data_IF_367896016447
#
_entry.id   IF_367896016447
#
_cell.length_a   1.000
_cell.length_b   1.000
_cell.length_c   1.000
_cell.angle_alpha   90.00
_cell.angle_beta   90.00
_cell.angle_gamma   90.00
#
_symmetry.space_group_name_H-M   'P 1'
#
loop_
_entity.id
_entity.type
_entity.pdbx_description
1 polymer ?
#
# COMPACT_ATOMS: atom_id res chain seq x y z
N UNK A 1 -12.71 -12.12 9.33
CA UNK A 1 -13.60 -11.23 8.28
C UNK A 1 -12.42 -11.28 7.29
N UNK A 2 -12.38 -11.04 6.46
CA UNK A 2 -11.44 -10.85 4.87
C UNK A 2 -11.51 -9.25 5.11
N UNK A 3 -10.83 -8.20 4.96
CA UNK A 3 -10.41 -6.71 4.81
C UNK A 3 -10.87 -6.47 3.89
N UNK A 4 -11.00 -6.77 2.62
CA UNK A 4 -11.77 -6.05 1.17
C UNK A 4 -13.15 -6.28 1.38
N UNK A 5 -13.80 -7.73 1.93
CA UNK A 5 -14.90 -7.76 1.95
C UNK A 5 -15.35 -6.87 2.87
N UNK A 6 -14.95 -6.40 3.64
CA UNK A 6 -15.19 -5.20 4.90
C UNK A 6 -15.60 -3.74 4.14
N UNK A 7 -13.68 -4.14 3.12
CA UNK A 7 -14.19 -2.23 2.61
C UNK A 7 -15.02 -1.88 1.30
N UNK A 8 -15.47 -3.46 0.67
CA UNK A 8 -16.29 -3.19 -0.39
C UNK A 8 -17.99 -2.68 0.26
N UNK A 9 -18.36 -3.44 1.63
CA UNK A 9 -19.54 -3.30 2.49
C UNK A 9 -19.36 -1.46 2.54
N UNK A 10 -18.34 -1.08 3.46
CA UNK A 10 -18.21 0.52 3.49
C UNK A 10 -18.41 1.06 2.26
N UNK A 11 -17.79 0.45 1.23
CA UNK A 11 -18.00 1.10 -0.67
C UNK A 11 -19.58 1.53 -0.84
N UNK A 12 -20.28 0.90 -0.80
CA UNK A 12 -21.65 0.50 -0.86
C UNK A 12 -22.77 0.92 0.26
N UNK A 13 -22.28 1.29 0.76
CA UNK A 13 -22.89 2.19 2.12
C UNK A 13 -23.12 3.63 1.92
N UNK A 14 -24.70 3.85 2.18
CA UNK A 14 -24.63 5.44 2.49
C UNK A 14 -23.99 5.97 3.45
N UNK A 15 -22.77 6.72 3.07
CA UNK A 15 -22.06 7.08 4.25
C UNK A 15 -21.64 8.53 3.64
N UNK A 16 -21.96 9.47 4.60
CA UNK A 16 -21.22 10.87 4.39
C UNK A 16 -19.89 11.12 4.97
N UNK A 17 -19.80 10.46 6.15
CA UNK A 17 -18.58 10.96 6.73
C UNK A 17 -17.03 9.82 6.59
N UNK A 18 -17.52 8.67 5.63
CA UNK A 18 -16.10 7.88 5.26
C UNK A 18 -15.50 8.66 3.80
N UNK A 19 -14.38 9.26 4.10
CA UNK A 19 -13.49 9.76 2.82
C UNK A 19 -12.32 9.25 2.36
N UNK A 20 -12.02 7.89 2.99
CA UNK A 20 -11.06 6.57 2.51
C UNK A 20 -11.03 5.48 3.24
N UNK A 21 -11.19 4.31 2.73
CA UNK A 21 -11.37 3.15 3.08
C UNK A 21 -9.77 2.09 2.25
N UNK A 22 -8.77 1.86 3.40
CA UNK A 22 -7.62 1.24 2.74
C UNK A 22 -7.98 -0.03 3.61
N UNK A 23 -8.19 -1.04 2.48
CA UNK A 23 -7.95 -2.46 3.34
C UNK A 23 -6.62 -2.65 3.33
N UNK A 24 -5.92 -3.82 4.09
CA UNK A 24 -5.27 -4.11 5.01
C UNK A 24 -4.34 -4.90 4.81
N UNK A 25 -3.61 -5.47 4.18
CA UNK A 25 -3.19 -6.91 4.26
C UNK A 25 -2.37 -7.54 5.39
N UNK A 26 -1.71 -6.90 6.16
CA UNK A 26 -0.59 -6.84 6.59
C UNK A 26 -0.51 -5.82 7.30
N UNK A 27 -0.28 -5.93 8.92
CA UNK A 27 0.35 -5.05 9.40
C UNK A 27 2.01 -5.36 10.54
N UNK A 28 2.51 -4.28 10.33
CA UNK A 28 3.80 -4.34 10.76
C UNK A 28 4.41 -3.74 11.32
N UNK A 29 5.40 -3.64 12.72
CA UNK A 29 5.81 -2.53 13.43
C UNK A 29 6.35 -1.44 12.31
N UNK A 30 6.57 -0.33 12.46
CA UNK A 30 7.38 0.79 11.62
C UNK A 30 8.47 1.24 12.01
N UNK A 31 9.32 0.31 10.75
CA UNK A 31 10.34 0.36 10.65
C UNK A 31 10.99 0.01 9.66
N UNK A 32 12.23 0.69 8.70
CA UNK A 32 12.09 0.48 7.08
C UNK A 32 12.33 -0.42 6.34
N UNK A 33 13.21 -2.04 7.97
CA UNK A 33 13.40 -3.58 7.43
C UNK A 33 12.19 -4.09 7.17
N UNK A 34 11.40 -4.27 8.32
CA UNK A 34 9.97 -4.70 8.44
C UNK A 34 9.20 -4.35 7.13
N UNK A 35 9.12 -3.07 6.86
CA UNK A 35 8.23 -3.02 6.12
C UNK A 35 8.44 -3.27 4.32
N UNK A 36 10.23 -3.28 4.12
CA UNK A 36 10.59 -3.85 2.91
C UNK A 36 10.44 -5.25 3.11
N UNK A 37 10.99 -5.86 3.97
CA UNK A 37 10.44 -7.39 4.01
C UNK A 37 8.84 -7.82 3.72
N UNK A 38 7.87 -7.48 4.27
CA UNK A 38 6.37 -8.15 3.87
C UNK A 38 6.20 -7.09 2.48
N UNK A 39 6.69 -5.91 2.25
CA UNK A 39 5.99 -5.16 0.63
C UNK A 39 6.41 -6.40 -0.50
N UNK A 40 7.88 -6.83 -0.44
CA UNK A 40 8.54 -8.02 -0.93
C UNK A 40 7.59 -8.81 -1.03
N UNK A 41 7.48 -9.41 -0.19
CA UNK A 41 6.65 -10.61 0.13
C UNK A 41 5.62 -10.87 -0.16
N UNK A 42 4.72 -9.63 -0.11
CA UNK A 42 2.95 -9.58 -0.46
C UNK A 42 2.96 -9.09 -1.93
N UNK A 43 3.93 -8.52 -2.60
CA UNK A 43 3.99 -7.74 -3.85
C UNK A 43 4.56 -9.18 -5.31
N UNK A 44 5.38 -10.03 -4.44
CA UNK A 44 5.87 -11.51 -4.68
C UNK A 44 4.86 -12.37 -5.10
N UNK A 45 3.69 -12.61 -4.33
CA UNK A 45 3.17 -13.45 -4.41
C UNK A 45 1.39 -12.72 -5.18
N UNK A 46 1.46 -11.38 -5.29
CA UNK A 46 0.26 -11.43 -5.77
C UNK A 46 0.69 -10.21 -7.11
N UNK A 47 1.19 -9.92 -7.91
CA UNK A 47 1.96 -8.65 -8.78
C UNK A 47 3.06 -10.08 -9.67
N UNK A 48 2.29 -10.09 -11.35
CA UNK A 48 3.09 -10.66 -11.93
C UNK A 48 4.09 -10.05 -12.75
N UNK A 49 5.75 -10.47 -12.73
CA UNK A 49 6.55 -9.42 -13.71
C UNK A 49 6.06 -8.71 -14.97
N UNK A 50 4.87 -8.86 -15.76
CA UNK A 50 4.31 -8.24 -16.88
C UNK A 50 3.61 -6.94 -16.20
N UNK A 51 3.32 -6.92 -15.19
CA UNK A 51 1.85 -6.09 -14.88
C UNK A 51 3.36 -4.88 -13.91
N UNK A 52 2.12 -3.79 -14.09
CA UNK A 52 2.41 -2.45 -13.53
C UNK A 52 2.27 -1.91 -12.08
N UNK A 53 3.07 -1.49 -11.01
CA UNK A 53 2.81 -1.22 -10.30
C UNK A 53 3.42 0.68 -9.57
N UNK A 54 2.69 1.04 -8.61
CA UNK A 54 3.00 2.57 -8.11
C UNK A 54 2.79 2.48 -6.82
N UNK A 55 3.74 2.75 -5.94
CA UNK A 55 4.21 2.97 -4.58
C UNK A 55 3.26 4.30 -3.98
N UNK A 56 2.51 3.95 -3.22
CA UNK A 56 1.75 5.36 -2.43
C UNK A 56 2.27 5.10 -0.81
N UNK A 57 2.40 5.94 -0.08
CA UNK A 57 2.74 6.49 0.97
C UNK A 57 2.30 7.35 1.83
N UNK A 58 1.16 6.90 2.72
CA UNK A 58 0.55 7.94 3.76
C UNK A 58 1.32 8.31 4.98
N UNK A 59 1.79 9.28 5.22
CA UNK A 59 2.24 9.27 6.55
C UNK A 59 1.59 9.54 8.07
N UNK A 60 1.15 9.55 8.77
CA UNK A 60 -0.11 10.36 9.96
C UNK A 60 0.90 10.03 10.91
N UNK A 61 1.57 11.25 11.52
CA UNK A 61 2.23 11.11 12.63
C UNK A 61 3.55 12.00 12.71
N UNK A 62 4.45 11.89 13.46
CA UNK A 62 6.02 12.79 13.35
C UNK A 62 6.83 11.21 14.06
N UNK A 63 7.54 10.90 13.76
CA UNK A 63 8.95 10.61 14.35
C UNK A 63 9.10 8.96 14.34
N UNK A 64 8.27 8.36 13.28
CA UNK A 64 8.92 6.59 13.17
C UNK A 64 9.43 6.68 12.12
N UNK A 65 9.34 7.44 10.73
CA UNK A 65 9.60 7.68 9.64
C UNK A 65 10.31 8.86 9.42
N UNK A 66 11.82 8.76 8.97
CA UNK A 66 12.56 9.90 9.28
C UNK A 66 12.35 10.61 7.85
N UNK A 67 12.22 9.97 6.50
CA UNK A 67 11.87 10.59 5.16
C UNK A 67 10.78 10.01 4.58
N UNK A 68 9.94 10.46 3.92
CA UNK A 68 8.90 9.91 3.50
C UNK A 68 9.40 9.43 1.86
N UNK A 69 10.46 10.35 1.53
CA UNK A 69 10.94 10.06 0.29
C UNK A 69 11.77 9.14 0.40
N UNK A 70 12.51 8.98 1.33
CA UNK A 70 13.83 7.94 1.35
C UNK A 70 12.98 6.41 1.42
N UNK A 71 11.66 6.26 2.07
CA UNK A 71 11.15 4.80 1.71
C UNK A 71 10.37 4.71 1.07
N UNK A 72 9.89 5.79 0.26
CA UNK A 72 9.45 5.37 -0.73
C UNK A 72 10.34 5.21 -2.48
N UNK A 73 11.47 5.65 -2.28
CA UNK A 73 12.79 5.40 -3.04
C UNK A 73 12.73 4.00 -2.88
N UNK A 74 13.70 3.50 -1.81
CA UNK A 74 14.18 2.73 -1.51
C UNK A 74 12.96 1.39 -1.90
N UNK A 75 11.21 1.40 -1.62
CA UNK A 75 10.49 0.48 -1.96
C UNK A 75 10.36 0.30 -3.44
N UNK A 76 10.47 1.20 -3.97
CA UNK A 76 10.38 1.50 -5.78
C UNK A 76 11.54 0.49 -6.43
N UNK A 77 12.51 1.11 -5.63
CA UNK A 77 13.76 0.25 -6.40
C UNK A 77 13.44 -1.40 -5.95
N UNK A 78 13.33 -1.53 -5.14
CA UNK A 78 13.37 -3.11 -4.44
C UNK A 78 12.41 -3.72 -5.53
N UNK A 79 11.29 -3.28 -5.71
CA UNK A 79 10.58 -3.64 -6.53
C UNK A 79 10.63 -4.09 -7.93
N UNK A 80 11.22 -2.55 -8.55
CA UNK A 80 12.04 -3.06 -9.64
C UNK A 80 12.95 -3.79 -9.81
N UNK A 81 13.74 -3.85 -9.30
CA UNK A 81 14.91 -4.89 -8.96
C UNK A 81 15.15 -5.81 -8.74
N UNK A 82 14.20 -5.95 -7.50
CA UNK A 82 14.21 -7.69 -6.86
C UNK A 82 13.35 -8.48 -7.35
N UNK A 83 12.60 -7.81 -7.77
CA UNK A 83 10.81 -8.91 -8.34
C UNK A 83 10.96 -8.56 -9.98
N UNK A 84 11.45 -7.21 -10.53
CA UNK A 84 11.28 -7.28 -12.02
C UNK A 84 9.88 -6.33 -12.69
N UNK A 85 9.37 -6.13 -11.72
CA UNK A 85 8.28 -5.17 -11.86
C UNK A 85 8.09 -4.08 -13.04
N UNK A 86 7.08 -3.45 -13.23
CA UNK A 86 7.35 -2.46 -14.06
C UNK A 86 6.65 -1.06 -13.45
N UNK A 87 7.14 0.24 -13.01
CA UNK A 87 6.59 1.29 -12.45
C UNK A 87 5.95 2.16 -13.70
N UNK A 88 4.59 2.38 -13.23
CA UNK A 88 3.65 3.26 -14.24
C UNK A 88 3.26 4.45 -12.90
N UNK A 89 2.84 5.51 -12.84
CA UNK A 89 2.54 6.50 -11.80
C UNK A 89 1.45 6.81 -12.56
N UNK A 90 1.26 6.90 -13.60
CA UNK A 90 -0.34 7.21 -14.27
C UNK A 90 -1.81 6.50 -14.10
N UNK A 91 -1.38 5.19 -14.86
CA UNK A 91 -2.74 3.84 -14.80
C UNK A 91 -1.59 2.82 -14.17
N UNK A 92 -1.55 2.38 -13.03
CA UNK A 92 -0.51 1.08 -12.88
C UNK A 92 -1.62 0.36 -12.59
N UNK A 93 -1.43 -0.87 -12.90
CA UNK A 93 -2.15 -2.51 -12.56
C UNK A 93 -2.27 -2.48 -10.97
N UNK A 94 -1.30 -2.57 -10.05
CA UNK A 94 -1.28 -2.48 -8.90
C UNK A 94 -1.23 -0.66 -8.15
N UNK A 95 -1.19 -0.77 -7.00
CA UNK A 95 -1.31 0.00 -6.18
C UNK A 95 -0.77 -0.73 -4.81
N UNK A 96 0.57 -0.70 -4.51
CA UNK A 96 1.60 -0.51 -2.93
C UNK A 96 1.09 0.21 -2.15
N UNK A 97 0.44 0.38 -1.05
CA UNK A 97 -0.08 1.56 -0.29
C UNK A 97 0.09 0.69 0.90
N UNK A 98 0.88 1.63 1.60
CA UNK A 98 1.74 2.21 2.57
C UNK A 98 0.95 3.00 3.57
N UNK A 99 0.67 2.86 4.72
CA UNK A 99 -0.24 3.55 6.03
C UNK A 99 0.47 3.57 7.14
N UNK A 100 1.18 4.44 7.57
CA UNK A 100 2.53 4.68 8.79
C UNK A 100 1.52 5.29 9.78
N UNK A 101 1.01 4.37 10.71
CA UNK A 101 0.18 5.05 11.88
C UNK A 101 1.04 4.36 13.37
N UNK A 102 1.95 5.52 13.77
CA UNK A 102 2.91 5.95 15.07
C UNK A 102 3.83 4.11 14.77
N UNK A 103 3.43 3.68 15.78
CA UNK A 103 4.65 2.28 15.69
C UNK A 103 4.09 0.63 14.96
N UNK A 104 3.11 1.38 14.16
CA UNK A 104 1.96 0.26 13.17
C UNK A 104 2.04 1.21 11.73
N UNK A 105 2.71 -0.16 11.10
CA UNK A 105 2.43 0.46 9.38
C UNK A 105 1.80 -0.82 9.05
N UNK A 106 0.36 -0.30 8.18
CA UNK A 106 -0.26 -1.27 7.08
C UNK A 106 0.21 -1.36 6.00
N UNK A 107 0.12 -2.14 5.41
CA UNK A 107 0.86 -2.65 3.97
C UNK A 107 -0.39 -3.91 3.17
N UNK A 108 -0.98 -2.96 2.20
CA UNK A 108 -1.61 -3.15 0.97
C UNK A 108 -0.79 -2.51 -0.36
N UNK A 109 -1.96 -4.69 -0.83
CA UNK A 109 -1.44 -4.47 -2.52
C UNK A 109 -2.17 -4.73 -2.78
N UNK A 110 -2.96 -4.02 -3.73
CA UNK A 110 -4.70 -3.81 -4.38
C UNK A 110 -4.20 -3.11 -5.47
N UNK A 111 -5.68 -3.76 -6.26
CA UNK A 111 -5.88 -2.98 -7.71
C UNK A 111 -6.46 -1.49 -7.54
N UNK A 112 -6.47 -1.01 -8.33
CA UNK A 112 -6.88 0.67 -8.30
C UNK A 112 -7.87 0.47 -8.02
N UNK A 113 -9.19 0.24 -7.88
CA UNK A 113 -10.75 -0.03 -7.89
C UNK A 113 -10.90 -0.79 -6.54
N UNK A 114 -9.78 -1.29 -5.61
CA UNK A 114 -9.98 -1.73 -3.85
C UNK A 114 -9.68 -0.64 -3.49
N UNK A 115 -9.27 0.51 -3.38
CA UNK A 115 -8.98 1.23 -2.82
C UNK A 115 -10.42 2.46 -2.82
N UNK A 116 -10.98 2.71 -1.63
CA UNK A 116 -11.89 3.53 -1.63
C UNK A 116 -11.29 4.83 -1.08
N UNK A 117 -12.04 5.95 -2.51
CA UNK A 117 -11.73 7.44 -2.00
C UNK A 117 -12.98 8.22 -2.14
N UNK A 118 -13.48 8.88 -1.61
CA UNK A 118 -14.68 9.63 -2.19
C UNK A 118 -13.76 11.07 -2.20
N UNK A 119 -14.45 11.44 -3.47
CA UNK A 119 -14.17 13.28 -4.05
C UNK A 119 -15.11 14.16 -3.20
#
# INVERSE_FOLDING_TARGET
>A
MDPLEAAMKLKDAQTTVISKVVPIDEVVRTRKDAILEKVLMLAGQKIEKSESFVVRVDLRGRGYIESREDLLATLRDELLEGLNLKLNEENPEWVVQIEVVGENTGISILRPGELFKKL
#
